data_IF_296667604534
#
_entry.id   IF_296667604534
#
_cell.length_a   1.000
_cell.length_b   1.000
_cell.length_c   1.000
_cell.angle_alpha   90.00
_cell.angle_beta   90.00
_cell.angle_gamma   90.00
#
_symmetry.space_group_name_H-M   'P 1'
#
loop_
_entity.id
_entity.type
_entity.pdbx_description
1 polymer ?
#
# COMPACT_ATOMS: atom_id res chain seq x y z
N UNK A 1 1.34 0.32 0.00
CA UNK A 1 1.69 -0.57 0.82
C UNK A 1 1.17 -0.59 2.66
N UNK A 2 0.52 -1.84 2.91
CA UNK A 2 0.19 -1.51 4.32
C UNK A 2 0.81 -2.95 5.08
N UNK A 3 1.28 -2.77 6.40
CA UNK A 3 1.65 -3.87 6.85
C UNK A 3 0.78 -3.79 8.08
N UNK A 4 0.35 -5.28 8.59
CA UNK A 4 -0.37 -5.19 9.86
C UNK A 4 0.40 -6.39 10.88
N UNK A 5 0.20 -6.26 11.79
CA UNK A 5 0.30 -6.84 12.82
C UNK A 5 0.49 -8.11 13.18
N UNK A 6 0.15 -8.89 12.36
CA UNK A 6 0.39 -10.38 12.16
C UNK A 6 1.27 -10.66 11.21
N UNK A 7 2.31 -10.08 10.72
CA UNK A 7 3.09 -10.27 9.73
C UNK A 7 2.74 -10.71 7.92
N UNK A 8 1.56 -9.65 8.21
CA UNK A 8 0.64 -9.48 6.58
C UNK A 8 1.00 -8.16 5.92
N UNK A 9 1.37 -8.34 4.51
CA UNK A 9 1.19 -7.63 3.39
C UNK A 9 0.48 -7.27 3.25
N UNK A 10 -0.02 -6.17 2.39
CA UNK A 10 -1.45 -5.81 1.84
C UNK A 10 -0.93 -4.67 0.48
N UNK A 11 -0.80 -5.33 -0.50
CA UNK A 11 -1.03 -4.38 -1.78
C UNK A 11 -1.89 -3.37 -2.33
N UNK A 12 -2.15 -3.02 -2.07
CA UNK A 12 -3.72 -1.91 -2.87
C UNK A 12 -3.25 -0.68 -3.93
N UNK A 13 -4.30 -0.86 -4.73
CA UNK A 13 -4.33 0.31 -5.16
C UNK A 13 -5.79 1.23 -5.35
N UNK A 14 -5.17 2.10 -5.93
CA UNK A 14 -6.46 3.52 -5.12
C UNK A 14 -7.21 3.33 -6.55
N UNK A 15 -8.25 3.72 -6.97
CA UNK A 15 -9.43 4.04 -8.13
C UNK A 15 -9.65 5.69 -7.48
N UNK A 16 -9.54 6.23 -8.15
CA UNK A 16 -10.02 7.61 -8.90
C UNK A 16 -11.31 7.94 -8.67
N UNK A 17 -12.35 8.13 -8.18
CA UNK A 17 -13.56 8.87 -8.78
C UNK A 17 -13.62 9.38 -9.92
N UNK A 18 -14.41 9.35 -10.77
CA UNK A 18 -14.99 10.47 -11.88
C UNK A 18 -15.08 11.82 -11.78
N UNK A 19 -15.23 12.47 -10.38
CA UNK A 19 -14.90 14.07 -10.32
C UNK A 19 -14.31 13.64 -9.08
N UNK A 20 -13.25 14.64 -8.55
CA UNK A 20 -12.45 14.80 -7.54
C UNK A 20 -12.81 15.55 -6.50
N UNK A 21 -13.69 16.78 -7.24
CA UNK A 21 -14.47 17.70 -6.34
C UNK A 21 -15.67 18.13 -6.67
N UNK A 22 -16.26 18.35 -5.89
CA UNK A 22 -17.70 18.08 -5.60
C UNK A 22 -18.08 19.76 -5.10
N UNK A 23 -19.27 21.07 -4.92
CA UNK A 23 -19.62 21.70 -4.20
C UNK A 23 -20.37 20.93 -3.06
N UNK A 24 -20.27 21.53 -2.65
CA UNK A 24 -21.41 21.40 -1.14
C UNK A 24 -22.46 22.40 -1.56
N UNK A 25 -23.56 22.30 -0.30
CA UNK A 25 -24.39 22.80 -0.14
C UNK A 25 -24.32 24.77 0.07
N UNK A 26 -23.25 24.96 0.42
CA UNK A 26 -22.47 26.47 1.04
C UNK A 26 -21.76 27.09 -0.79
N UNK A 27 -21.65 26.03 -1.64
CA UNK A 27 -21.07 26.09 -2.80
C UNK A 27 -19.34 26.00 -2.87
N UNK A 28 -19.21 25.56 -1.42
CA UNK A 28 -17.53 25.10 -0.82
C UNK A 28 -17.21 23.86 -1.75
N UNK A 29 -15.91 23.88 -2.42
CA UNK A 29 -15.48 22.32 -3.09
C UNK A 29 -15.06 21.39 -1.84
N UNK A 30 -15.46 20.42 -2.27
CA UNK A 30 -14.95 19.68 -1.61
C UNK A 30 -14.57 18.25 -2.19
N UNK A 31 -13.42 17.22 -1.65
CA UNK A 31 -13.25 16.39 -1.81
C UNK A 31 -14.11 15.09 -2.11
N UNK A 32 -13.59 14.21 -3.04
CA UNK A 32 -14.54 12.97 -3.37
C UNK A 32 -13.69 11.97 -3.18
N UNK A 33 -13.96 11.28 -2.68
CA UNK A 33 -13.29 9.92 -2.11
C UNK A 33 -13.48 8.99 -3.64
N UNK A 34 -12.49 8.37 -3.53
CA UNK A 34 -12.22 7.25 -4.46
C UNK A 34 -12.29 5.77 -3.98
N UNK A 35 -11.75 4.71 -4.36
CA UNK A 35 -11.94 3.13 -4.37
C UNK A 35 -9.99 2.65 -4.07
N UNK A 36 -10.27 2.13 -2.93
CA UNK A 36 -9.19 1.07 -2.72
C UNK A 36 -9.15 0.05 -3.38
N UNK A 37 -8.87 -0.71 -4.36
CA UNK A 37 -8.56 -2.60 -4.62
C UNK A 37 -7.35 -3.05 -3.93
N UNK A 38 -7.40 -4.14 -3.29
CA UNK A 38 -6.61 -5.14 -2.50
C UNK A 38 -6.18 -5.62 -4.03
N UNK A 39 -5.17 -5.63 -4.37
CA UNK A 39 -4.00 -5.98 -5.28
C UNK A 39 -3.68 -7.58 -4.79
N UNK A 40 -3.16 -7.61 -3.71
CA UNK A 40 -2.53 -8.84 -3.38
C UNK A 40 -2.13 -8.38 -2.13
N UNK A 41 -2.13 -10.21 -1.02
CA UNK A 41 -2.10 -9.67 0.07
C UNK A 41 -1.05 -11.37 0.72
N UNK A 42 -0.24 -11.11 1.94
CA UNK A 42 1.02 -12.48 1.57
C UNK A 42 1.11 -12.30 3.37
N UNK A 43 1.38 -13.05 4.31
CA UNK A 43 1.98 -13.44 5.82
C UNK A 43 3.07 -14.34 5.30
N UNK A 44 4.17 -13.03 5.67
CA UNK A 44 5.60 -13.41 5.34
C UNK A 44 6.27 -13.49 6.94
N UNK A 45 5.76 -13.19 7.92
CA UNK A 45 6.31 -13.47 9.50
C UNK A 45 5.36 -13.49 10.47
N UNK A 46 5.46 -14.33 11.62
CA UNK A 46 4.26 -14.97 12.39
C UNK A 46 4.44 -13.19 13.98
N UNK A 47 5.55 -12.42 13.51
CA UNK A 47 5.60 -11.80 14.21
C UNK A 47 5.06 -10.22 13.49
N UNK A 48 4.42 -9.08 13.77
CA UNK A 48 4.58 -7.72 13.31
C UNK A 48 5.47 -6.91 12.38
N UNK A 49 5.33 -6.64 11.41
CA UNK A 49 5.86 -6.13 10.60
C UNK A 49 6.29 -4.75 10.84
N UNK A 50 7.51 -4.68 11.70
CA UNK A 50 7.61 -2.74 12.31
C UNK A 50 7.90 -2.04 10.94
N UNK A 51 8.38 -1.95 10.44
CA UNK A 51 8.92 -0.84 9.40
C UNK A 51 9.13 -1.44 8.06
N UNK A 52 9.01 -0.34 6.74
CA UNK A 52 8.72 -0.98 5.41
C UNK A 52 9.25 0.47 4.58
N UNK A 53 10.41 -0.12 3.88
CA UNK A 53 10.77 0.64 2.92
C UNK A 53 11.18 0.30 1.87
N UNK A 54 10.82 1.19 0.38
CA UNK A 54 10.55 1.22 -1.01
C UNK A 54 11.78 1.74 -1.36
N UNK A 55 12.94 0.79 -2.17
CA UNK A 55 14.13 0.95 -2.97
C UNK A 55 13.59 2.79 -3.73
N UNK A 56 14.31 3.77 -3.52
CA UNK A 56 14.30 4.66 -4.91
C UNK A 56 14.73 4.54 -6.36
N UNK A 57 15.66 3.69 -6.08
CA UNK A 57 16.33 3.71 -7.67
C UNK A 57 15.70 2.46 -8.38
N UNK A 58 15.39 1.34 -7.82
CA UNK A 58 14.89 -0.31 -8.31
C UNK A 58 13.13 -0.28 -8.01
N UNK A 59 12.33 0.45 -8.45
CA UNK A 59 10.83 -0.03 -9.02
C UNK A 59 10.51 -1.35 -8.37
N UNK A 60 9.97 -2.19 -8.05
CA UNK A 60 9.46 -3.32 -6.93
C UNK A 60 10.03 -3.85 -5.79
N UNK A 61 11.44 -2.88 -5.49
CA UNK A 61 12.30 -3.27 -4.63
C UNK A 61 11.94 -2.65 -3.28
N UNK A 62 11.73 -3.84 -2.32
CA UNK A 62 11.54 -2.98 -1.00
C UNK A 62 11.83 -3.80 -0.04
N UNK A 63 12.21 -3.61 1.32
CA UNK A 63 12.88 -4.44 2.44
C UNK A 63 11.76 -3.94 4.08
N UNK A 64 11.64 -5.02 4.27
CA UNK A 64 10.73 -4.77 5.46
C UNK A 64 11.40 -5.45 6.78
N UNK A 65 11.11 -5.11 7.97
CA UNK A 65 11.54 -5.87 8.97
C UNK A 65 10.51 -5.89 10.23
N UNK A 66 10.37 -7.49 10.61
CA UNK A 66 9.79 -7.94 11.52
C UNK A 66 10.24 -8.19 12.65
N UNK A 67 9.43 -8.23 13.99
CA UNK A 67 10.08 -8.45 15.23
C UNK A 67 10.32 -9.77 15.86
N UNK A 68 10.27 -10.94 14.66
CA UNK A 68 10.69 -12.10 14.51
C UNK A 68 12.40 -11.84 14.23
N UNK A 69 13.23 -10.90 14.57
CA UNK A 69 14.20 -10.62 14.20
C UNK A 69 14.74 -10.96 12.92
N UNK A 70 14.18 -10.77 11.79
CA UNK A 70 14.35 -10.76 10.53
C UNK A 70 14.29 -9.52 9.50
N UNK A 71 15.07 -9.63 8.85
CA UNK A 71 14.69 -8.62 7.56
C UNK A 71 14.66 -9.22 6.29
N UNK A 72 14.07 -8.88 5.57
CA UNK A 72 13.27 -9.59 4.37
C UNK A 72 13.47 -8.53 3.38
N UNK A 73 14.35 -8.78 2.28
CA UNK A 73 14.17 -8.09 0.93
C UNK A 73 13.27 -8.34 -0.47
N UNK A 74 12.46 -7.92 -0.47
CA UNK A 74 11.21 -8.41 -1.32
C UNK A 74 11.02 -7.61 -3.01
N UNK A 75 11.09 -8.67 -3.54
CA UNK A 75 10.41 -8.20 -5.13
C UNK A 75 9.10 -9.00 -5.57
N UNK A 76 8.49 -7.20 -5.41
CA UNK A 76 7.31 -6.92 -5.49
C UNK A 76 7.02 -6.75 -7.84
N UNK A 77 6.48 -7.59 -7.83
CA UNK A 77 6.23 -8.13 -9.69
C UNK A 77 5.15 -6.73 -10.09
N UNK A 78 5.18 -6.64 -11.53
CA UNK A 78 3.82 -6.64 -12.32
C UNK A 78 3.67 -5.39 -11.79
N UNK A 79 4.15 -4.21 -11.37
CA UNK A 79 3.82 -2.91 -10.53
C UNK A 79 3.23 -2.05 -12.07
N UNK A 80 3.65 -2.38 -13.29
CA UNK A 80 3.62 -1.34 -14.28
C UNK A 80 2.73 -1.91 -15.38
N UNK A 81 1.99 -3.25 -15.13
CA UNK A 81 1.63 -3.58 -16.19
C UNK A 81 -0.01 -3.94 -15.73
N UNK A 82 -0.71 -3.02 -16.20
CA UNK A 82 -2.26 -3.04 -16.56
C UNK A 82 -2.27 -3.62 -17.91
#
# INVERSE_FOLDING_TARGET
>A
MTAGGAGNLHLWKYEYPAQRSKKDADDVDMGVAGTVNLLQNVTLSTQPIGSLDWSPDKQGLCVCTAFDQTVRVLIVTKLNRL
#
